data_IF_827470745189
#
_entry.id   IF_827470745189
#
_cell.length_a   1.000
_cell.length_b   1.000
_cell.length_c   1.000
_cell.angle_alpha   90.00
_cell.angle_beta   90.00
_cell.angle_gamma   90.00
#
_symmetry.space_group_name_H-M   'P 1'
#
loop_
_entity.id
_entity.type
_entity.pdbx_description
1 polymer ?
#
# COMPACT_ATOMS: atom_id res chain seq x y z
N UNK A 1 -19.65 -7.15 2.44
CA UNK A 1 -18.74 -6.95 1.97
C UNK A 1 -16.90 -7.21 2.46
N UNK A 2 -16.30 -8.65 3.06
CA UNK A 2 -15.31 -8.56 3.66
C UNK A 2 -14.06 -8.14 2.85
N UNK A 3 -13.50 -7.41 3.22
CA UNK A 3 -11.98 -6.32 2.48
C UNK A 3 -11.22 -7.33 2.53
N UNK A 4 -11.08 -8.08 1.33
CA UNK A 4 -9.95 -8.54 1.15
C UNK A 4 -8.83 -8.35 1.31
N UNK A 5 -8.43 -9.12 2.20
CA UNK A 5 -6.75 -8.58 2.80
C UNK A 5 -5.88 -8.79 1.61
N UNK A 6 -5.35 -8.19 1.18
CA UNK A 6 -4.12 -8.02 0.63
C UNK A 6 -2.70 -8.44 0.99
N UNK A 7 -3.17 -9.94 1.18
CA UNK A 7 -1.73 -10.63 1.48
C UNK A 7 -0.60 -10.04 1.24
N UNK A 8 -0.01 -9.68 1.73
CA UNK A 8 1.76 -9.47 1.84
C UNK A 8 2.39 -10.22 1.87
N UNK A 9 3.16 -10.97 0.58
CA UNK A 9 3.95 -12.16 0.00
C UNK A 9 5.48 -11.23 0.54
N UNK A 10 6.28 -12.01 1.09
CA UNK A 10 7.69 -11.53 1.41
C UNK A 10 8.64 -12.16 0.29
N UNK A 11 9.33 -11.27 0.17
CA UNK A 11 10.61 -11.61 -1.24
C UNK A 11 10.86 -13.20 -0.93
N UNK A 12 10.56 -13.45 -0.26
CA UNK A 12 11.09 -14.91 -0.03
C UNK A 12 10.02 -15.93 -0.98
N UNK A 13 9.25 -15.69 -0.40
CA UNK A 13 8.15 -16.17 -1.43
C UNK A 13 7.81 -15.35 -2.50
N UNK A 14 8.05 -14.73 -3.37
CA UNK A 14 8.44 -14.45 -4.49
C UNK A 14 9.43 -15.03 -5.09
N UNK A 15 10.19 -14.95 -4.91
CA UNK A 15 11.52 -16.06 -5.45
C UNK A 15 11.50 -17.51 -5.35
N UNK A 16 10.63 -18.06 -4.56
CA UNK A 16 10.34 -19.87 -4.30
C UNK A 16 9.18 -19.59 -6.12
N UNK A 17 8.14 -18.69 -5.93
CA UNK A 17 7.77 -19.01 -7.30
C UNK A 17 8.12 -18.31 -8.57
N UNK A 18 9.31 -17.98 -8.22
CA UNK A 18 9.81 -17.26 -9.45
C UNK A 18 10.78 -19.38 -9.81
N UNK A 19 11.46 -19.63 -9.08
CA UNK A 19 12.02 -20.67 -9.29
C UNK A 19 11.35 -22.01 -9.66
N UNK A 20 10.19 -21.91 -8.72
CA UNK A 20 9.00 -22.85 -9.55
C UNK A 20 8.23 -22.73 -10.58
N UNK A 21 7.99 -21.64 -11.12
CA UNK A 21 8.18 -21.23 -12.45
C UNK A 21 9.09 -21.95 -13.62
N UNK A 22 10.00 -21.51 -12.86
CA UNK A 22 11.21 -21.80 -13.88
C UNK A 22 11.48 -23.44 -14.10
N UNK A 23 11.22 -24.04 -12.65
CA UNK A 23 11.21 -25.66 -13.06
C UNK A 23 10.00 -26.41 -13.55
N UNK A 24 9.00 -25.41 -13.87
CA UNK A 24 7.98 -26.00 -14.52
C UNK A 24 7.73 -26.23 -15.60
N UNK A 25 8.35 -25.57 -16.13
CA UNK A 25 8.16 -24.90 -17.89
C UNK A 25 7.09 -24.22 -18.34
N UNK A 26 6.01 -24.17 -17.74
CA UNK A 26 4.86 -23.45 -17.49
C UNK A 26 5.42 -21.71 -18.12
N UNK A 27 4.51 -21.26 -18.77
CA UNK A 27 4.30 -19.44 -19.14
C UNK A 27 4.06 -19.07 -17.97
N UNK A 28 4.47 -17.46 -17.73
CA UNK A 28 4.51 -17.15 -16.59
C UNK A 28 2.50 -17.05 -16.53
N UNK A 29 1.90 -16.87 -17.38
CA UNK A 29 0.59 -16.38 -17.58
C UNK A 29 0.05 -17.73 -16.86
N UNK A 30 0.61 -18.76 -17.50
CA UNK A 30 -0.38 -20.89 -17.01
C UNK A 30 0.04 -20.71 -15.68
N UNK A 31 1.61 -19.99 -15.07
CA UNK A 31 1.96 -20.61 -13.54
C UNK A 31 0.60 -19.79 -12.77
N UNK A 32 0.72 -18.47 -12.96
CA UNK A 32 0.07 -17.44 -12.43
C UNK A 32 -1.26 -17.92 -12.24
N UNK A 33 -1.81 -18.72 -13.06
CA UNK A 33 -3.58 -18.77 -13.49
C UNK A 33 -3.35 -19.61 -12.26
N UNK A 34 -2.64 -20.88 -12.50
CA UNK A 34 -2.27 -22.18 -11.16
C UNK A 34 -2.32 -22.06 -10.01
N UNK A 35 -1.55 -21.00 -9.87
CA UNK A 35 -0.87 -20.89 -8.45
C UNK A 35 -1.97 -19.38 -7.52
N UNK A 36 -2.74 -18.99 -9.02
CA UNK A 36 -3.80 -17.87 -8.05
C UNK A 36 -3.23 -16.65 -7.90
N UNK A 37 -1.90 -16.58 -8.29
CA UNK A 37 -1.14 -15.26 -8.04
C UNK A 37 -1.31 -14.32 -9.05
N UNK A 38 -1.80 -12.35 -8.75
CA UNK A 38 -1.91 -11.92 -9.87
C UNK A 38 -0.20 -11.65 -10.65
N UNK A 39 -0.81 -12.01 -12.19
CA UNK A 39 0.36 -11.47 -13.20
C UNK A 39 1.41 -10.87 -13.35
N UNK A 40 0.48 -9.39 -12.89
CA UNK A 40 1.59 -7.55 -12.46
C UNK A 40 2.13 -7.89 -11.61
N UNK A 41 1.70 -8.91 -10.64
CA UNK A 41 1.81 -8.37 -9.13
C UNK A 41 3.55 -9.74 -9.48
N UNK A 42 3.49 -10.82 -9.99
CA UNK A 42 4.89 -11.82 -10.39
C UNK A 42 5.35 -10.86 -11.32
N UNK A 43 5.54 -10.87 -12.36
CA UNK A 43 6.63 -9.82 -13.37
C UNK A 43 7.06 -8.74 -13.06
N UNK A 44 6.10 -8.21 -11.96
CA UNK A 44 7.00 -6.82 -11.18
C UNK A 44 8.24 -7.38 -9.81
N UNK A 45 7.62 -8.22 -9.43
CA UNK A 45 8.75 -9.48 -8.58
C UNK A 45 10.06 -10.23 -9.18
N UNK A 46 9.95 -10.38 -10.59
CA UNK A 46 10.81 -11.25 -11.53
C UNK A 46 11.58 -10.07 -11.83
N UNK A 47 10.79 -9.11 -12.56
CA UNK A 47 11.88 -8.16 -12.34
C UNK A 47 13.16 -7.65 -11.01
N UNK A 48 12.32 -7.28 -10.24
CA UNK A 48 13.19 -6.63 -8.67
C UNK A 48 14.02 -7.79 -8.37
N UNK A 49 13.68 -8.51 -8.23
CA UNK A 49 14.32 -9.95 -8.02
C UNK A 49 15.55 -10.55 -8.93
N UNK A 50 15.77 -10.27 -10.73
CA UNK A 50 16.45 -10.46 -11.28
C UNK A 50 17.97 -8.83 -11.00
N UNK A 51 17.48 -8.22 -10.19
CA UNK A 51 18.54 -7.28 -9.98
C UNK A 51 18.38 -5.68 -11.39
N UNK A 52 16.90 -6.25 -11.93
CA UNK A 52 16.83 -5.30 -12.82
C UNK A 52 16.18 -4.33 -12.59
N UNK A 53 16.75 -3.13 -11.47
CA UNK A 53 16.33 -2.04 -11.02
C UNK A 53 15.20 -1.46 -12.03
N UNK A 54 14.23 -0.98 -10.77
CA UNK A 54 12.99 -0.62 -11.70
C UNK A 54 13.13 0.55 -12.12
N UNK A 55 12.97 0.15 -14.00
CA UNK A 55 13.16 1.19 -15.07
C UNK A 55 12.74 2.65 -14.29
N UNK A 56 13.91 3.85 -14.57
CA UNK A 56 13.27 4.94 -13.53
C UNK A 56 11.86 5.29 -14.24
N UNK A 57 10.78 5.40 -13.96
CA UNK A 57 9.46 5.48 -14.51
C UNK A 57 9.42 7.53 -14.48
N UNK A 58 10.43 7.77 -15.50
CA UNK A 58 10.23 9.02 -16.18
C UNK A 58 11.11 9.97 -14.50
N UNK A 59 11.87 10.01 -13.89
CA UNK A 59 12.75 11.08 -13.89
C UNK A 59 12.96 12.10 -14.51
N UNK A 60 12.26 12.28 -16.21
CA UNK A 60 12.29 13.54 -16.68
C UNK A 60 11.34 14.42 -15.91
N UNK A 61 11.95 15.34 -15.13
CA UNK A 61 10.98 16.70 -14.40
C UNK A 61 9.89 17.04 -15.11
N UNK A 62 9.33 16.50 -15.59
CA UNK A 62 7.94 17.08 -15.83
C UNK A 62 7.61 18.00 -14.80
N UNK A 63 7.43 19.34 -15.48
CA UNK A 63 7.38 20.49 -14.35
C UNK A 63 5.91 19.65 -13.15
N UNK A 64 5.47 19.95 -12.09
CA UNK A 64 4.83 19.73 -11.13
C UNK A 64 3.53 20.53 -11.84
N UNK A 65 2.57 19.97 -12.16
CA UNK A 65 1.33 20.22 -13.09
C UNK A 65 0.68 20.95 -10.98
N UNK A 66 1.27 20.51 -10.19
CA UNK A 66 0.64 20.52 -9.01
C UNK A 66 1.53 21.71 -7.63
N UNK A 67 1.51 22.57 -7.05
CA UNK A 67 1.89 23.41 -6.16
C UNK A 67 1.71 22.72 -4.87
N UNK A 68 2.67 22.58 -4.07
CA UNK A 68 2.06 22.15 -3.02
C UNK A 68 1.50 23.16 -1.54
N UNK A 69 0.46 23.23 -1.41
CA UNK A 69 -0.12 23.87 -0.53
C UNK A 69 0.04 23.37 0.93
N UNK A 70 0.72 24.81 2.05
CA UNK A 70 1.04 24.11 3.31
C UNK A 70 -0.20 24.86 4.20
N UNK A 71 -0.46 23.86 5.01
CA UNK A 71 -1.68 24.30 5.94
C UNK A 71 -1.25 24.64 7.15
N UNK A 72 -1.39 25.80 7.57
CA UNK A 72 -1.01 26.56 8.67
C UNK A 72 -1.24 25.30 9.54
N UNK A 73 -0.36 24.43 10.06
CA UNK A 73 -0.27 24.08 11.83
C UNK A 73 -0.44 24.95 12.77
N UNK A 74 -1.63 24.90 13.39
CA UNK A 74 -2.12 25.89 14.85
C UNK A 74 -1.26 25.27 16.00
N UNK A 75 -0.26 26.00 15.58
CA UNK A 75 0.83 25.80 17.08
C UNK A 75 1.47 27.58 17.71
N UNK A 76 0.35 27.93 17.82
CA UNK A 76 0.74 29.59 18.88
C UNK A 76 -0.18 29.45 19.78
N UNK A 77 -0.14 28.77 20.94
CA UNK A 77 -0.48 28.51 22.36
C UNK A 77 -0.08 27.47 23.09
N UNK A 78 1.06 27.49 23.18
CA UNK A 78 1.31 27.66 25.88
C UNK A 78 1.42 26.04 26.11
N UNK A 79 2.05 26.45 26.73
CA UNK A 79 2.83 25.67 27.92
C UNK A 79 1.65 24.40 28.20
N UNK A 80 2.26 23.43 28.95
CA UNK A 80 2.26 22.34 30.01
C UNK A 80 0.52 21.64 29.63
N UNK A 81 0.51 20.43 29.31
CA UNK A 81 0.07 18.96 29.20
C UNK A 81 0.15 18.57 27.96
N UNK A 82 1.09 17.52 28.07
CA UNK A 82 1.35 16.36 26.87
C UNK A 82 0.34 15.08 26.73
N UNK A 83 -0.92 15.22 26.90
CA UNK A 83 -1.29 13.91 26.63
C UNK A 83 -1.90 14.06 24.79
N UNK A 84 -1.91 13.00 24.48
CA UNK A 84 -1.90 12.88 23.02
C UNK A 84 -3.70 12.89 22.74
N UNK A 85 -3.85 13.94 22.58
CA UNK A 85 -5.66 13.63 22.22
C UNK A 85 -5.83 12.78 21.64
N UNK A 86 -6.78 11.99 22.47
CA UNK A 86 -7.31 11.03 21.82
C UNK A 86 -7.99 11.00 20.29
N UNK A 87 -8.00 9.70 19.55
CA UNK A 87 -8.34 9.84 18.09
C UNK A 87 -9.73 10.22 18.12
N UNK A 88 -10.51 10.81 17.21
CA UNK A 88 -12.04 10.61 17.37
C UNK A 88 -12.34 10.08 16.17
N UNK A 89 -13.13 8.94 16.03
CA UNK A 89 -13.05 8.59 14.55
C UNK A 89 -14.74 8.66 14.63
N UNK A 90 -15.31 9.78 13.54
CA UNK A 90 -16.95 9.80 13.59
C UNK A 90 -16.99 8.62 12.13
N UNK A 91 -17.86 7.72 12.59
CA UNK A 91 -19.09 7.12 11.33
C UNK A 91 -20.43 7.11 10.74
N UNK A 92 -20.83 7.84 9.71
CA UNK A 92 -21.94 7.85 9.51
C UNK A 92 -22.46 6.83 8.90
N UNK A 93 -23.54 5.95 9.28
CA UNK A 93 -24.55 4.73 9.02
C UNK A 93 -25.44 4.94 8.16
N UNK A 94 -25.74 6.13 7.71
CA UNK A 94 -27.02 6.52 7.02
C UNK A 94 -28.26 6.80 7.71
N UNK A 95 -29.75 7.05 7.47
CA UNK A 95 -30.73 7.33 8.44
C UNK A 95 -30.82 7.94 9.44
N UNK A 96 -29.19 8.65 9.43
CA UNK A 96 -29.18 9.67 11.07
C UNK A 96 -28.78 9.03 12.03
N UNK A 97 -28.07 7.75 11.68
CA UNK A 97 -27.34 7.47 12.55
C UNK A 97 -25.46 7.52 12.30
N UNK A 98 -24.91 8.17 13.19
CA UNK A 98 -23.81 8.61 13.42
C UNK A 98 -22.90 7.89 14.75
N UNK A 99 -22.25 7.05 14.67
CA UNK A 99 -21.18 6.46 16.01
C UNK A 99 -20.09 7.52 15.49
N UNK A 100 -19.75 7.78 16.84
CA UNK A 100 -18.63 8.74 17.33
C UNK A 100 -17.69 7.30 18.40
N UNK A 101 -16.41 7.44 18.21
CA UNK A 101 -15.09 6.50 19.05
C UNK A 101 -13.85 7.69 19.38
N UNK A 102 -14.40 8.23 21.05
CA UNK A 102 -13.05 8.74 21.04
C UNK A 102 -12.12 7.42 21.65
N UNK A 103 -10.73 7.45 22.24
CA UNK A 103 -10.20 7.11 22.93
C UNK A 103 -9.96 7.54 24.07
N UNK A 104 -10.94 7.18 25.68
CA UNK A 104 -10.63 7.24 26.49
C UNK A 104 -9.31 7.26 27.15
N UNK A 105 -8.74 7.80 27.91
CA UNK A 105 -7.52 8.34 28.77
C UNK A 105 -7.27 7.15 29.31
#
# INVERSE_FOLDING_TARGET
>A
MSKRRHSRHPASQWQAWVDEQAHSGLSQQAFCRQTGIPVSSFKLWKRRLAGEAPMPYHMAAEPALFAPVSMPTAEENDDADDEPRGWEIELDLGDGVCLRFRRGA
#
